data_IF_507614913475
#
_entry.id   IF_507614913475
#
_cell.length_a   1.000
_cell.length_b   1.000
_cell.length_c   1.000
_cell.angle_alpha   90.00
_cell.angle_beta   90.00
_cell.angle_gamma   90.00
#
_symmetry.space_group_name_H-M   'P 1'
#
loop_
_entity.id
_entity.type
_entity.pdbx_description
1 polymer ?
#
# COMPACT_ATOMS: atom_id res chain seq x y z
N UNK A 1 -26.51 36.57 -21.76
CA UNK A 1 -25.05 36.77 -22.03
C UNK A 1 -24.56 37.25 -20.39
N UNK A 2 -24.29 36.31 -20.00
CA UNK A 2 -22.87 36.43 -18.77
C UNK A 2 -21.50 36.98 -19.28
N UNK A 3 -21.15 37.99 -18.88
CA UNK A 3 -19.63 38.18 -18.88
C UNK A 3 -18.94 37.65 -18.67
N UNK A 4 -17.77 36.75 -19.46
CA UNK A 4 -17.04 35.73 -18.91
C UNK A 4 -15.64 37.25 -18.48
N UNK A 5 -15.71 37.09 -17.50
CA UNK A 5 -14.98 38.20 -17.39
C UNK A 5 -13.37 37.70 -17.06
N UNK A 6 -12.32 38.05 -18.20
CA UNK A 6 -10.65 37.72 -17.99
C UNK A 6 -10.20 38.16 -16.97
N UNK A 7 -9.40 37.65 -15.70
CA UNK A 7 -8.35 38.58 -14.98
C UNK A 7 -7.83 40.24 -15.69
N UNK A 8 -7.94 40.91 -14.96
CA UNK A 8 -6.88 42.13 -15.39
C UNK A 8 -4.85 41.69 -15.58
N UNK A 9 -4.16 41.57 -16.28
CA UNK A 9 -3.00 41.74 -16.38
C UNK A 9 -2.52 41.73 -14.67
N UNK A 10 -2.54 42.79 -14.31
CA UNK A 10 -2.13 42.59 -12.71
C UNK A 10 -2.24 41.54 -11.57
N UNK A 11 -3.71 41.47 -11.57
CA UNK A 11 -3.96 40.13 -11.27
C UNK A 11 -3.81 38.37 -11.65
N UNK A 12 -3.33 38.48 -12.38
CA UNK A 12 -2.77 37.09 -13.30
C UNK A 12 -1.24 37.19 -12.49
N UNK A 13 -0.41 38.65 -12.83
CA UNK A 13 0.81 38.57 -12.13
C UNK A 13 1.08 38.14 -10.81
N UNK A 14 0.13 39.01 -9.90
CA UNK A 14 0.01 38.44 -8.76
C UNK A 14 -0.13 37.11 -8.37
N UNK A 15 -0.89 36.42 -8.81
CA UNK A 15 -1.26 35.27 -9.33
C UNK A 15 -0.25 34.32 -9.45
N UNK A 16 0.74 34.91 -10.20
CA UNK A 16 1.89 34.00 -10.58
C UNK A 16 2.69 34.53 -9.62
N UNK A 17 3.08 35.35 -9.44
CA UNK A 17 4.09 35.67 -8.19
C UNK A 17 4.09 34.89 -6.57
N UNK A 18 2.82 35.25 -6.42
CA UNK A 18 1.84 34.33 -5.12
C UNK A 18 2.61 32.92 -5.17
N UNK A 19 2.27 32.29 -6.51
CA UNK A 19 2.55 30.79 -6.45
C UNK A 19 4.22 30.70 -6.55
N UNK A 20 4.98 31.18 -7.18
CA UNK A 20 5.93 31.27 -7.55
C UNK A 20 6.82 31.89 -5.82
N UNK A 21 6.36 32.58 -5.21
CA UNK A 21 7.25 32.64 -4.02
C UNK A 21 6.66 31.36 -2.33
N UNK A 22 5.65 30.74 -2.81
CA UNK A 22 5.00 30.07 -1.90
C UNK A 22 5.17 28.12 -2.72
N UNK A 23 6.02 28.60 -3.75
CA UNK A 23 5.93 27.05 -4.33
C UNK A 23 4.94 26.27 -4.85
N UNK A 24 3.73 27.27 -4.82
CA UNK A 24 2.57 26.05 -5.35
C UNK A 24 2.31 26.44 -7.34
N UNK A 25 1.40 25.57 -7.92
CA UNK A 25 1.21 25.55 -9.04
C UNK A 25 0.59 26.45 -9.96
N UNK A 26 0.96 27.35 -10.59
CA UNK A 26 0.24 28.72 -11.15
C UNK A 26 -1.14 27.87 -12.41
N UNK A 27 -1.74 28.05 -11.83
CA UNK A 27 -3.16 27.69 -13.04
C UNK A 27 -3.40 28.76 -14.01
N UNK A 28 -2.92 28.83 -15.08
CA UNK A 28 -2.83 30.34 -16.43
C UNK A 28 -4.33 30.31 -15.95
N UNK A 29 -4.99 31.73 -16.86
CA UNK A 29 -6.59 32.05 -17.50
C UNK A 29 -6.82 31.10 -18.35
N UNK A 30 -7.59 30.74 -19.10
CA UNK A 30 -7.62 29.91 -20.40
C UNK A 30 -7.64 31.20 -21.70
N UNK A 31 -6.86 30.83 -22.99
CA UNK A 31 -6.56 32.35 -23.29
C UNK A 31 -7.54 32.77 -24.14
N UNK A 32 -7.60 33.70 -24.78
CA UNK A 32 -9.00 34.40 -24.95
C UNK A 32 -9.43 33.64 -26.52
N UNK A 33 -8.36 33.29 -27.45
CA UNK A 33 -8.90 33.00 -28.63
C UNK A 33 -9.35 31.54 -28.30
N UNK A 34 -9.18 30.79 -27.56
CA UNK A 34 -9.95 29.73 -26.81
C UNK A 34 -11.65 30.04 -26.16
N UNK A 35 -11.86 30.41 -25.69
CA UNK A 35 -12.48 31.72 -24.59
C UNK A 35 -13.77 32.40 -25.05
N UNK A 36 -13.17 32.88 -26.43
CA UNK A 36 -14.14 33.68 -26.94
C UNK A 36 -14.55 32.59 -28.00
N UNK A 37 -14.13 32.16 -29.15
CA UNK A 37 -14.65 31.14 -30.11
C UNK A 37 -14.11 29.42 -29.49
N UNK A 38 -14.64 28.93 -28.72
CA UNK A 38 -14.92 27.80 -28.29
C UNK A 38 -14.63 26.58 -29.31
N UNK A 39 -14.00 26.37 -29.89
CA UNK A 39 -13.75 24.85 -30.87
C UNK A 39 -13.79 24.36 -29.59
N UNK A 40 -15.16 22.72 -29.20
CA UNK A 40 -15.23 22.25 -28.12
C UNK A 40 -14.40 21.06 -27.55
N UNK A 41 -13.59 21.21 -28.58
CA UNK A 41 -12.09 19.95 -28.21
C UNK A 41 -11.16 20.92 -27.58
N UNK A 42 -10.81 22.00 -28.61
CA UNK A 42 -9.46 22.64 -27.92
C UNK A 42 -10.02 23.54 -26.37
N UNK A 43 -10.77 23.67 -26.18
CA UNK A 43 -10.99 23.87 -24.78
C UNK A 43 -10.63 22.72 -23.77
N UNK A 44 -12.06 21.73 -23.54
CA UNK A 44 -11.71 20.37 -23.21
C UNK A 44 -10.05 19.85 -23.23
N UNK A 45 -10.05 20.03 -24.10
CA UNK A 45 -8.03 19.64 -23.91
C UNK A 45 -7.20 20.54 -22.77
N UNK A 46 -7.52 21.87 -22.63
CA UNK A 46 -6.50 22.75 -22.07
C UNK A 46 -7.32 22.28 -20.50
N UNK A 47 -8.18 22.41 -20.58
CA UNK A 47 -9.31 21.88 -19.08
C UNK A 47 -8.49 20.67 -18.76
N UNK A 48 -8.87 19.59 -19.78
CA UNK A 48 -7.72 18.28 -19.14
C UNK A 48 -6.24 17.98 -19.11
N UNK A 49 -5.58 18.80 -19.69
CA UNK A 49 -3.79 19.07 -19.12
C UNK A 49 -3.84 19.59 -17.64
N UNK A 50 -4.29 20.96 -17.52
CA UNK A 50 -4.57 21.60 -16.34
C UNK A 50 -4.79 20.75 -15.10
N UNK A 51 -6.07 20.18 -15.53
CA UNK A 51 -6.70 19.00 -14.38
C UNK A 51 -5.66 17.65 -14.27
N UNK A 52 -4.69 17.46 -15.48
CA UNK A 52 -3.98 16.33 -15.11
C UNK A 52 -2.87 17.13 -14.56
N UNK A 53 -2.24 18.06 -14.03
CA UNK A 53 -1.36 18.79 -13.49
C UNK A 53 -1.58 19.31 -11.95
N UNK A 54 -3.02 19.26 -11.93
CA UNK A 54 -3.91 19.75 -10.41
C UNK A 54 -4.03 18.14 -9.60
N UNK A 55 -4.18 17.39 -10.66
CA UNK A 55 -4.53 15.74 -10.11
C UNK A 55 -3.08 14.95 -9.44
N UNK A 56 -1.91 15.64 -10.52
CA UNK A 56 -0.77 14.96 -10.14
C UNK A 56 -0.15 15.58 -9.25
N UNK A 57 0.02 17.01 -8.87
CA UNK A 57 0.04 17.78 -7.56
C UNK A 57 -0.92 17.35 -6.30
N UNK A 58 -2.05 17.25 -6.71
CA UNK A 58 -2.78 16.48 -5.28
C UNK A 58 -2.62 14.90 -4.68
N UNK A 59 -2.34 13.80 -5.82
CA UNK A 59 -1.33 12.55 -5.75
C UNK A 59 -0.25 13.19 -5.11
N UNK A 60 0.89 13.81 -5.57
CA UNK A 60 1.80 13.80 -4.74
C UNK A 60 2.17 14.45 -3.54
N UNK A 61 0.89 15.44 -3.39
CA UNK A 61 1.04 16.35 -1.48
C UNK A 61 0.51 14.93 -1.04
N UNK A 62 -0.55 14.39 -1.32
CA UNK A 62 -0.83 13.43 -0.23
C UNK A 62 -0.04 12.12 -0.17
N UNK A 63 0.18 11.42 0.93
CA UNK A 63 0.94 10.00 1.13
C UNK A 63 0.39 8.95 0.04
N UNK A 64 1.35 7.91 -0.13
CA UNK A 64 0.74 7.16 -0.94
C UNK A 64 0.23 5.71 0.01
N UNK A 65 -0.76 5.43 -0.43
CA UNK A 65 -2.19 4.41 0.31
C UNK A 65 -0.73 3.51 1.05
N UNK A 66 -0.30 2.94 0.92
CA UNK A 66 0.42 1.99 1.30
C UNK A 66 1.46 2.48 2.76
N UNK A 67 1.74 3.73 2.70
CA UNK A 67 2.59 4.66 4.16
C UNK A 67 1.92 5.32 4.45
N UNK A 68 0.32 5.65 4.36
CA UNK A 68 -0.62 6.43 4.94
C UNK A 68 -1.36 5.64 6.49
N UNK A 69 -0.68 5.85 7.48
CA UNK A 69 -0.75 5.02 8.28
C UNK A 69 -2.32 5.37 9.04
N UNK A 70 -3.34 6.16 8.70
CA UNK A 70 -4.46 6.09 8.86
C UNK A 70 -5.41 5.06 7.78
N UNK A 71 -5.13 4.59 7.28
CA UNK A 71 -5.03 3.59 6.05
C UNK A 71 -5.03 1.89 6.94
N UNK A 72 -3.87 1.89 7.95
CA UNK A 72 -3.44 1.01 8.15
C UNK A 72 -2.76 -0.34 7.35
N UNK A 73 -0.95 0.09 7.40
CA UNK A 73 -0.46 -1.03 6.22
C UNK A 73 -0.23 -1.74 7.93
N UNK A 74 -0.32 -1.58 8.65
CA UNK A 74 0.15 -3.30 9.99
C UNK A 74 -1.17 -3.87 10.34
N UNK A 75 -2.31 -4.21 9.17
CA UNK A 75 -3.23 -4.69 9.60
C UNK A 75 -3.54 -6.03 10.52
N UNK A 76 -2.10 -6.90 9.96
CA UNK A 76 -1.67 -7.87 10.58
C UNK A 76 -0.86 -8.06 12.09
N UNK A 77 -0.84 -8.43 13.13
CA UNK A 77 0.34 -8.09 13.83
C UNK A 77 1.44 -8.87 12.86
N UNK A 78 2.55 -8.43 14.16
CA UNK A 78 3.96 -9.65 13.38
C UNK A 78 4.08 -10.56 13.69
N UNK A 79 2.72 -11.67 13.49
CA UNK A 79 3.02 -13.15 14.11
C UNK A 79 4.39 -13.97 13.69
N UNK A 80 5.20 -13.93 13.11
CA UNK A 80 6.21 -14.76 13.40
C UNK A 80 7.56 -14.25 14.45
N UNK A 81 7.33 -12.88 14.46
CA UNK A 81 8.12 -12.42 15.51
C UNK A 81 7.47 -12.86 16.99
N UNK A 82 6.59 -12.50 16.97
CA UNK A 82 6.01 -12.88 18.86
C UNK A 82 6.11 -14.50 19.28
N UNK A 83 5.49 -15.08 17.45
CA UNK A 83 5.73 -16.76 17.49
C UNK A 83 7.00 -16.92 18.27
N UNK A 84 7.90 -16.45 17.88
CA UNK A 84 9.67 -16.75 17.44
C UNK A 84 9.73 -16.07 19.28
N UNK A 85 9.46 -15.17 19.61
CA UNK A 85 9.62 -15.02 20.87
C UNK A 85 9.12 -15.71 22.16
N UNK A 86 8.10 -16.21 21.65
CA UNK A 86 7.26 -17.29 22.78
C UNK A 86 8.01 -18.80 22.72
N UNK A 87 8.51 -19.15 21.80
CA UNK A 87 9.75 -20.28 21.73
C UNK A 87 10.61 -20.19 22.66
N UNK A 88 11.42 -18.53 22.33
CA UNK A 88 12.39 -19.08 23.19
C UNK A 88 12.11 -18.50 24.70
N UNK A 89 11.32 -17.76 25.04
CA UNK A 89 10.82 -17.93 26.35
C UNK A 89 10.61 -18.99 27.58
N UNK A 90 9.89 -19.99 26.40
CA UNK A 90 9.18 -20.99 26.63
C UNK A 90 10.87 -22.28 26.87
N UNK A 91 11.77 -21.59 25.78
CA UNK A 91 13.03 -22.79 26.00
C UNK A 91 13.58 -22.09 27.35
N UNK A 92 13.74 -20.72 27.98
CA UNK A 92 14.54 -20.49 28.82
C UNK A 92 13.35 -21.07 30.20
N UNK A 93 11.77 -21.22 30.22
CA UNK A 93 10.93 -21.55 31.52
C UNK A 93 10.32 -20.50 31.67
N UNK A 94 10.92 -19.55 31.11
CA UNK A 94 10.37 -18.40 31.41
C UNK A 94 8.32 -18.11 31.27
N UNK A 95 8.21 -18.65 30.43
CA UNK A 95 6.73 -18.76 29.68
C UNK A 95 6.00 -20.65 29.48
N UNK A 96 5.03 -20.99 29.58
CA UNK A 96 4.51 -22.12 29.58
C UNK A 96 3.75 -22.33 28.41
N UNK A 97 3.46 -23.20 27.21
CA UNK A 97 2.99 -23.18 26.28
C UNK A 97 1.82 -24.50 26.31
N UNK A 98 0.88 -24.53 27.40
CA UNK A 98 0.23 -25.51 27.45
C UNK A 98 -0.13 -26.33 26.23
N UNK A 99 -0.75 -25.42 25.28
CA UNK A 99 -1.30 -25.74 23.92
C UNK A 99 0.19 -26.75 22.70
N UNK A 100 1.12 -26.40 22.77
CA UNK A 100 2.11 -27.05 22.70
C UNK A 100 2.50 -27.97 23.59
N UNK A 101 2.52 -28.24 24.77
CA UNK A 101 2.34 -29.48 25.86
C UNK A 101 1.75 -30.48 25.09
N UNK A 102 0.83 -29.96 24.90
CA UNK A 102 -0.49 -31.16 24.45
C UNK A 102 -0.05 -31.47 22.76
N UNK A 103 0.34 -30.88 22.19
CA UNK A 103 0.84 -31.24 20.91
C UNK A 103 1.81 -31.93 20.73
N UNK A 104 2.75 -31.96 21.42
CA UNK A 104 4.06 -32.46 21.73
C UNK A 104 3.77 -33.98 22.74
N UNK A 105 2.76 -34.26 23.43
CA UNK A 105 2.46 -35.07 24.13
C UNK A 105 1.61 -36.00 22.90
N UNK A 106 1.02 -35.62 22.10
CA UNK A 106 -0.21 -36.16 20.99
C UNK A 106 0.87 -36.76 20.55
N UNK A 107 2.01 -36.01 20.03
CA UNK A 107 3.51 -36.78 18.53
C UNK A 107 4.10 -37.51 19.58
N UNK A 108 4.35 -37.67 20.95
CA UNK A 108 4.80 -38.73 21.90
C UNK A 108 3.75 -40.00 21.57
N UNK A 109 2.48 -40.14 21.93
CA UNK A 109 1.88 -41.11 22.06
C UNK A 109 1.51 -41.84 20.26
N UNK A 110 1.58 -41.05 19.66
CA UNK A 110 1.48 -41.19 17.66
C UNK A 110 2.73 -42.43 17.51
N UNK A 111 3.87 -41.93 17.68
CA UNK A 111 5.40 -42.65 17.72
C UNK A 111 5.33 -43.84 18.47
N UNK A 112 5.11 -43.61 19.71
CA UNK A 112 4.62 -44.95 20.10
C UNK A 112 3.56 -45.91 20.05
N UNK A 113 2.32 -45.38 19.08
CA UNK A 113 1.80 -46.33 17.96
C UNK A 113 2.51 -47.02 16.91
N UNK A 114 3.42 -46.73 17.01
CA UNK A 114 4.47 -46.97 14.93
C UNK A 114 4.09 -45.58 14.48
N UNK A 115 3.16 -44.88 14.72
CA UNK A 115 2.98 -43.80 13.58
C UNK A 115 3.51 -42.89 13.51
N UNK A 116 5.28 -43.20 13.85
CA UNK A 116 6.25 -42.01 13.52
C UNK A 116 6.46 -41.25 12.22
N UNK A 117 6.14 -40.08 11.98
CA UNK A 117 6.79 -39.26 10.67
C UNK A 117 7.76 -39.86 9.81
N UNK A 118 7.22 -40.26 9.08
CA UNK A 118 8.13 -40.50 7.51
C UNK A 118 9.66 -39.63 7.43
N UNK A 119 10.98 -39.76 7.19
CA UNK A 119 11.72 -38.76 6.98
C UNK A 119 11.39 -38.76 5.28
N UNK A 120 11.19 -37.18 5.00
CA UNK A 120 11.29 -36.24 3.94
C UNK A 120 12.30 -37.09 3.56
N UNK A 121 12.41 -37.36 1.70
CA UNK A 121 13.11 -37.57 0.84
C UNK A 121 13.65 -39.27 1.50
N UNK A 122 13.75 -39.73 2.16
CA UNK A 122 14.17 -41.27 2.90
C UNK A 122 13.42 -42.36 1.90
N UNK A 123 13.93 -43.55 1.75
CA UNK A 123 13.58 -44.70 1.39
C UNK A 123 12.36 -45.22 2.73
N UNK A 124 12.06 -44.53 3.02
CA UNK A 124 10.90 -45.23 4.32
C UNK A 124 9.53 -44.38 3.66
N UNK A 125 9.28 -44.08 2.48
CA UNK A 125 8.33 -43.42 1.87
C UNK A 125 7.38 -44.62 1.10
N UNK A 126 6.04 -44.93 1.22
CA UNK A 126 4.83 -46.04 0.65
C UNK A 126 5.17 -45.60 -0.89
N UNK A 127 5.82 -44.99 -1.31
CA UNK A 127 6.34 -45.55 -2.70
C UNK A 127 7.73 -46.35 -2.52
N UNK A 128 8.75 -46.12 -1.79
CA UNK A 128 9.76 -46.98 -1.73
C UNK A 128 9.11 -48.52 -1.59
N UNK A 129 8.00 -48.22 -0.76
CA UNK A 129 7.71 -49.90 0.05
C UNK A 129 7.07 -50.59 -1.08
N UNK A 130 6.20 -49.79 -2.59
CA UNK A 130 5.96 -50.21 -3.96
C UNK A 130 7.15 -50.68 -4.96
N UNK A 131 8.47 -50.75 -4.45
CA UNK A 131 9.28 -50.80 -5.12
C UNK A 131 10.25 -52.14 -5.27
N UNK A 132 9.26 -52.93 -4.10
CA UNK A 132 10.02 -54.33 -3.80
C UNK A 132 9.41 -55.39 -5.06
#
# INVERSE_FOLDING_TARGET
MSWIKSPSKYAQRMARLSCRIFGEYYKPPMPKEIALDPDKQSAEKWEANHYQNMAAIETHSKLPIDIDPDRNPNYYPPHPQIRHLMWVLREHGLYRNEHLDFIEEMKRIRILRGKKPRTLGGMSGKRAALKK
#
